data_IF_496198532234
#
_entry.id   IF_496198532234
#
_cell.length_a   1.000
_cell.length_b   1.000
_cell.length_c   1.000
_cell.angle_alpha   90.00
_cell.angle_beta   90.00
_cell.angle_gamma   90.00
#
_symmetry.space_group_name_H-M   'P 1'
#
loop_
_entity.id
_entity.type
_entity.pdbx_description
1 polymer ?
#
# COMPACT_ATOMS: atom_id res chain seq x y z
N UNK A 1 -3.57 11.77 -6.33
CA UNK A 1 -2.44 10.96 -5.39
C UNK A 1 -3.51 9.49 -4.75
N UNK A 2 -2.78 8.75 -5.24
CA UNK A 2 -3.56 7.26 -5.07
C UNK A 2 -2.32 6.05 -3.99
N UNK A 3 -2.53 5.64 -3.13
CA UNK A 3 -1.61 4.76 -2.02
C UNK A 3 -1.70 3.57 -2.29
N UNK A 4 -0.90 2.86 -2.60
CA UNK A 4 -0.89 1.32 -2.30
C UNK A 4 -0.26 0.91 -1.32
N UNK A 5 -0.69 -0.67 -1.18
CA UNK A 5 -0.01 -1.49 -0.16
C UNK A 5 0.36 -2.90 -0.47
N UNK A 6 1.23 -3.16 -0.63
CA UNK A 6 1.36 -4.95 -1.31
C UNK A 6 1.70 -5.75 0.00
N UNK A 7 1.01 -6.74 0.26
CA UNK A 7 0.76 -8.11 1.48
C UNK A 7 1.39 -9.18 0.18
N UNK A 8 2.45 -10.03 0.99
CA UNK A 8 2.17 -11.58 0.73
C UNK A 8 1.07 -11.87 1.34
N UNK A 9 0.56 -12.41 -0.08
CA UNK A 9 -0.72 -13.44 0.23
C UNK A 9 -0.43 -15.09 -0.57
N UNK A 10 0.11 -16.36 0.14
CA UNK A 10 -0.10 -17.28 -0.73
C UNK A 10 -1.86 -17.66 -0.47
N UNK A 11 -2.62 -18.00 -2.20
CA UNK A 11 -3.80 -18.60 -2.10
C UNK A 11 -4.02 -19.31 -2.53
N UNK A 12 -5.14 -20.11 -1.44
CA UNK A 12 -4.99 -21.75 -1.70
C UNK A 12 -5.82 -22.33 -2.62
N UNK A 13 -6.20 -21.16 -3.58
CA UNK A 13 -6.90 -21.43 -4.82
C UNK A 13 -6.92 -20.70 -5.97
N UNK A 14 -7.46 -21.01 -7.20
CA UNK A 14 -7.25 -20.07 -8.20
C UNK A 14 -8.09 -18.90 -8.22
N UNK A 15 -7.93 -18.00 -9.25
CA UNK A 15 -9.14 -16.51 -8.69
C UNK A 15 -10.35 -16.80 -9.38
N UNK A 16 -10.49 -18.19 -10.09
CA UNK A 16 -12.38 -17.92 -10.50
C UNK A 16 -12.96 -18.72 -9.39
N UNK A 17 -12.31 -19.25 -8.19
CA UNK A 17 -13.02 -19.95 -7.36
C UNK A 17 -12.72 -19.19 -5.99
N UNK A 18 -12.14 -18.50 -5.92
CA UNK A 18 -11.55 -17.33 -4.67
C UNK A 18 -12.72 -16.12 -5.16
N UNK A 19 -13.43 -16.22 -6.60
CA UNK A 19 -14.14 -14.67 -7.13
C UNK A 19 -15.50 -15.66 -6.30
N UNK A 20 -16.26 -16.75 -7.14
CA UNK A 20 -17.19 -17.32 -6.13
C UNK A 20 -17.08 -17.25 -5.35
N UNK A 21 -16.40 -17.36 -3.70
CA UNK A 21 -16.76 -17.44 -2.43
C UNK A 21 -16.63 -16.13 -2.48
N UNK A 22 -15.88 -15.40 -2.75
CA UNK A 22 -16.11 -13.79 -2.57
C UNK A 22 -17.58 -13.21 -3.07
N UNK A 23 -18.30 -13.53 -3.68
CA UNK A 23 -19.74 -13.70 -4.28
C UNK A 23 -20.54 -14.50 -3.82
N UNK A 24 -20.37 -15.05 -3.00
CA UNK A 24 -21.27 -15.43 -1.78
C UNK A 24 -21.09 -14.54 -0.60
N UNK A 25 -19.99 -13.97 -0.10
CA UNK A 25 -20.41 -12.56 0.96
C UNK A 25 -20.02 -11.69 0.24
N UNK A 26 -20.88 -11.16 -1.00
CA UNK A 26 -21.50 -10.01 -1.24
C UNK A 26 -22.29 -9.17 -0.09
N UNK A 27 -21.97 -7.63 -0.32
CA UNK A 27 -22.23 -6.76 0.60
C UNK A 27 -23.37 -6.91 -0.20
N UNK A 28 -24.67 -6.24 1.15
CA UNK A 28 -26.00 -6.16 1.16
C UNK A 28 -26.41 -5.30 2.30
N UNK A 29 -27.73 -4.72 1.44
CA UNK A 29 -28.43 -3.55 2.40
C UNK A 29 -28.64 -4.40 4.07
N UNK A 30 -28.70 -5.59 4.24
CA UNK A 30 -29.06 -6.11 5.22
C UNK A 30 -27.63 -6.73 6.31
N UNK A 31 -26.48 -6.42 5.54
CA UNK A 31 -25.18 -6.91 6.29
C UNK A 31 -24.78 -5.82 6.46
N UNK A 32 -23.88 -6.24 7.39
CA UNK A 32 -22.84 -4.85 8.19
C UNK A 32 -21.84 -5.06 7.52
N UNK A 33 -21.58 -6.10 6.72
CA UNK A 33 -20.25 -6.22 6.04
C UNK A 33 -20.13 -7.36 4.73
N UNK A 34 -19.13 -6.77 3.81
CA UNK A 34 -19.15 -7.74 2.35
C UNK A 34 -18.24 -7.64 1.42
N UNK A 35 -18.76 -8.15 0.22
CA UNK A 35 -17.38 -8.03 -0.80
C UNK A 35 -18.13 -7.10 -2.14
N UNK A 36 -17.63 -6.44 -2.85
CA UNK A 36 -18.39 -5.75 -3.95
C UNK A 36 -16.82 -6.38 -5.07
N UNK A 37 -17.30 -7.20 -5.83
CA UNK A 37 -16.35 -7.44 -6.56
C UNK A 37 -16.56 -6.79 -8.31
N UNK A 38 -15.14 -6.12 -8.79
CA UNK A 38 -15.76 -5.12 -9.52
C UNK A 38 -15.13 -6.04 -11.01
N UNK A 39 -13.94 -6.53 -10.69
CA UNK A 39 -13.60 -7.13 -11.71
C UNK A 39 -12.59 -8.98 -11.51
N UNK A 40 -13.09 -9.70 -12.53
CA UNK A 40 -12.41 -11.10 -12.69
C UNK A 40 -11.79 -11.17 -14.10
N UNK A 41 -10.21 -11.54 -13.66
CA UNK A 41 -9.75 -11.84 -14.95
C UNK A 41 -9.08 -13.21 -14.39
N UNK A 42 -8.16 -14.05 -15.28
CA UNK A 42 -7.66 -15.46 -14.99
C UNK A 42 -6.57 -15.57 -14.32
N UNK A 43 -5.68 -14.19 -14.00
CA UNK A 43 -4.38 -13.90 -13.48
C UNK A 43 -4.48 -12.66 -12.23
N UNK A 44 -5.92 -12.41 -12.48
CA UNK A 44 -6.57 -11.61 -10.98
C UNK A 44 -7.67 -11.17 -10.61
N UNK A 45 -8.38 -10.77 -9.47
CA UNK A 45 -9.49 -10.50 -9.44
C UNK A 45 -9.58 -8.63 -8.36
N UNK A 46 -10.08 -8.13 -8.77
CA UNK A 46 -10.21 -6.76 -8.22
C UNK A 46 -11.85 -6.88 -7.28
N UNK A 47 -11.50 -6.02 -6.05
CA UNK A 47 -13.03 -6.18 -5.52
C UNK A 47 -12.32 -4.66 -3.90
N UNK A 48 -14.26 -4.84 -3.62
CA UNK A 48 -14.04 -3.78 -2.64
C UNK A 48 -14.24 -4.83 -1.39
N UNK A 49 -14.48 -4.18 -0.13
CA UNK A 49 -14.36 -4.54 1.54
C UNK A 49 -15.59 -3.81 1.95
N UNK A 50 -16.86 -3.54 2.21
CA UNK A 50 -17.36 -2.76 2.60
C UNK A 50 -18.17 -3.02 3.96
N UNK A 51 -18.02 -1.95 4.57
CA UNK A 51 -18.13 -1.78 6.00
C UNK A 51 -19.30 -0.93 6.41
N UNK A 52 -20.55 -1.16 6.93
CA UNK A 52 -21.41 0.03 7.59
C UNK A 52 -21.92 -0.48 8.57
N UNK A 53 -21.65 1.23 9.05
CA UNK A 53 -21.42 1.39 10.53
C UNK A 53 -22.68 2.33 11.10
N UNK A 54 -23.24 2.18 11.90
CA UNK A 54 -24.77 2.91 12.28
C UNK A 54 -24.17 3.68 13.93
N UNK A 55 -24.36 4.70 13.85
CA UNK A 55 -24.21 4.95 15.41
C UNK A 55 -24.90 6.67 15.43
N UNK A 56 -25.04 6.77 17.19
CA UNK A 56 -25.94 8.10 17.01
C UNK A 56 -24.96 8.83 17.21
N UNK A 57 -25.08 10.17 16.21
CA UNK A 57 -24.44 11.40 16.91
C UNK A 57 -25.23 12.73 17.59
N UNK A 58 -24.52 13.00 18.37
CA UNK A 58 -25.13 14.03 19.38
C UNK A 58 -24.21 15.76 19.06
N UNK A 59 -25.22 16.42 18.85
CA UNK A 59 -24.70 17.94 18.91
C UNK A 59 -25.27 18.53 19.93
N UNK A 60 -24.47 19.35 20.35
CA UNK A 60 -25.22 20.58 21.06
C UNK A 60 -25.45 21.91 20.93
N UNK A 61 -26.32 22.81 20.84
CA UNK A 61 -26.28 23.97 20.23
C UNK A 61 -25.57 25.08 21.07
N UNK A 62 -25.29 26.10 20.95
CA UNK A 62 -24.58 27.05 21.54
C UNK A 62 -25.47 27.47 23.14
N UNK A 63 -26.59 26.88 22.89
CA UNK A 63 -28.11 27.22 23.99
C UNK A 63 -28.09 25.99 25.01
N UNK A 64 -26.68 25.25 25.12
CA UNK A 64 -27.41 23.59 25.50
C UNK A 64 -28.17 22.72 25.09
N UNK A 65 -28.91 22.93 24.37
CA UNK A 65 -29.58 21.82 23.65
C UNK A 65 -29.43 20.68 22.93
N UNK A 66 -29.22 19.68 23.41
CA UNK A 66 -28.61 18.39 22.57
C UNK A 66 -29.62 18.09 21.07
N UNK A 67 -29.11 17.60 20.57
CA UNK A 67 -29.71 17.24 19.29
C UNK A 67 -29.52 15.69 19.24
N UNK A 68 -29.81 14.76 18.54
CA UNK A 68 -29.64 13.26 18.56
C UNK A 68 -30.05 12.77 17.23
N UNK A 69 -29.18 12.60 16.23
CA UNK A 69 -29.29 11.59 14.68
C UNK A 69 -28.80 10.88 14.56
N UNK A 70 -29.34 9.63 13.80
CA UNK A 70 -28.60 8.83 13.43
C UNK A 70 -27.87 8.92 12.29
N UNK A 71 -26.53 8.52 12.25
CA UNK A 71 -25.80 8.23 11.39
C UNK A 71 -25.30 6.74 10.97
N UNK A 72 -25.45 6.85 8.89
CA UNK A 72 -24.89 5.99 8.41
C UNK A 72 -23.72 6.60 7.80
N UNK A 73 -22.43 5.57 7.69
CA UNK A 73 -21.21 5.09 7.14
C UNK A 73 -20.76 4.13 6.85
N UNK A 74 -19.89 4.01 5.35
CA UNK A 74 -19.88 2.81 4.74
C UNK A 74 -17.93 3.48 4.70
N UNK A 75 -17.25 2.25 4.96
CA UNK A 75 -15.92 2.01 5.33
C UNK A 75 -15.49 1.04 3.94
N UNK A 76 -14.70 1.57 2.94
CA UNK A 76 -14.69 0.99 2.11
C UNK A 76 -12.75 0.53 1.84
N UNK A 77 -12.52 -0.86 1.34
CA UNK A 77 -11.18 -0.77 0.95
C UNK A 77 -11.11 -1.61 -0.36
N UNK A 78 -10.70 -1.18 -1.13
CA UNK A 78 -10.36 -1.85 -2.70
C UNK A 78 -8.88 -2.75 -2.34
N UNK A 79 -9.13 -3.80 -3.06
CA UNK A 79 -7.71 -4.46 -3.09
C UNK A 79 -8.07 -5.57 -4.50
N UNK A 80 -6.31 -5.75 -4.62
CA UNK A 80 -6.38 -6.45 -5.62
C UNK A 80 -5.82 -8.31 -5.58
N UNK A 81 -6.35 -9.17 -5.53
CA UNK A 81 -6.05 -10.72 -5.23
C UNK A 81 -5.29 -11.33 -6.47
N UNK A 82 -3.98 -11.72 -6.57
CA UNK A 82 -3.59 -12.40 -7.74
C UNK A 82 -2.33 -13.94 -6.85
N UNK A 83 -2.43 -14.66 -7.71
CA UNK A 83 -1.91 -16.07 -7.26
C UNK A 83 -0.42 -15.75 -7.63
N UNK A 84 -0.04 -15.04 -8.16
CA UNK A 84 1.48 -14.64 -8.63
C UNK A 84 1.64 -13.55 -7.11
N UNK A 85 3.15 -13.46 -7.03
CA UNK A 85 4.06 -12.27 -6.23
C UNK A 85 3.65 -10.88 -6.77
N UNK A 86 2.79 -10.29 -5.37
CA UNK A 86 3.22 -10.78 -3.95
C UNK A 86 1.76 -11.31 -3.15
N UNK A 87 1.12 -11.68 -4.18
CA UNK A 87 -0.50 -11.82 -3.86
C UNK A 87 -1.64 -11.06 -3.43
N UNK A 88 -1.43 -9.95 -2.56
CA UNK A 88 -2.19 -9.13 -2.35
C UNK A 88 -1.99 -7.52 -2.32
N UNK A 89 -2.86 -6.84 -3.35
CA UNK A 89 -2.57 -5.16 -3.48
C UNK A 89 -3.63 -4.81 -2.62
N UNK A 90 -3.14 -3.33 -1.69
CA UNK A 90 -4.48 -2.57 -1.17
C UNK A 90 -4.03 -1.36 -2.28
N UNK A 91 -5.45 -0.93 -2.18
CA UNK A 91 -5.82 0.34 -2.91
C UNK A 91 -6.41 1.74 -1.69
N UNK A 92 -5.64 2.71 -1.41
CA UNK A 92 -5.98 3.66 -0.20
C UNK A 92 -6.72 3.29 0.77
N UNK A 93 -6.25 1.88 1.24
CA UNK A 93 -6.63 1.44 3.03
C UNK A 93 -6.52 1.82 3.49
N UNK A 94 -7.35 2.21 4.75
CA UNK A 94 -7.26 2.89 5.70
C UNK A 94 -6.54 2.16 6.54
N UNK A 95 -6.28 2.98 8.04
CA UNK A 95 -5.18 2.59 8.97
C UNK A 95 -4.93 1.20 9.32
N UNK A 96 -6.06 0.89 9.62
CA UNK A 96 -6.68 -0.59 10.11
C UNK A 96 -7.22 -1.05 8.58
N UNK A 97 -6.80 -2.51 8.43
CA UNK A 97 -7.29 -3.67 7.26
C UNK A 97 -7.29 -4.85 8.07
N UNK A 98 -7.67 -4.48 9.19
CA UNK A 98 -7.99 -6.28 10.42
C UNK A 98 -9.23 -6.33 9.48
N UNK A 99 -10.12 -6.12 9.58
CA UNK A 99 -11.54 -6.30 9.20
C UNK A 99 -11.49 -6.99 8.00
N UNK A 100 -10.88 -6.27 7.36
CA UNK A 100 -10.62 -6.97 5.77
C UNK A 100 -9.67 -8.61 5.21
N UNK A 101 -8.43 -7.99 6.41
CA UNK A 101 -8.07 -9.60 6.23
C UNK A 101 -8.92 -10.52 7.28
N UNK A 102 -9.38 -10.44 7.76
CA UNK A 102 -10.04 -11.65 8.74
C UNK A 102 -11.07 -12.29 8.03
N UNK A 103 -12.16 -11.02 7.36
CA UNK A 103 -12.86 -11.71 5.92
C UNK A 103 -12.33 -12.49 4.87
N UNK A 104 -10.80 -12.09 4.56
CA UNK A 104 -10.28 -12.79 3.45
C UNK A 104 -9.82 -14.00 3.82
N UNK A 105 -9.20 -14.27 5.21
CA UNK A 105 -9.41 -15.65 5.73
C UNK A 105 -10.27 -16.42 5.79
N UNK A 106 -10.87 -16.19 6.70
CA UNK A 106 -13.05 -16.68 6.69
C UNK A 106 -13.28 -17.15 4.81
N UNK A 107 -13.09 -16.18 3.99
CA UNK A 107 -13.82 -16.75 2.56
C UNK A 107 -12.45 -17.76 1.98
N UNK A 108 -11.42 -17.69 1.95
CA UNK A 108 -10.80 -18.88 2.27
C UNK A 108 -10.08 -19.95 3.29
N UNK A 109 -11.51 -20.33 4.03
CA UNK A 109 -11.28 -21.60 4.87
C UNK A 109 -10.32 -21.90 6.02
N UNK A 110 -9.54 -20.09 6.15
CA UNK A 110 -8.47 -19.92 6.51
C UNK A 110 -6.92 -21.09 5.93
N UNK A 111 -7.22 -21.15 5.30
CA UNK A 111 -6.02 -21.47 4.45
C UNK A 111 -5.19 -20.80 3.55
N UNK A 112 -5.64 -19.65 3.54
CA UNK A 112 -4.79 -18.53 3.44
C UNK A 112 -3.68 -17.50 4.10
N UNK A 113 -2.57 -17.83 3.70
CA UNK A 113 -1.31 -17.37 4.45
C UNK A 113 -1.53 -15.15 3.67
N UNK A 114 -1.42 -14.95 5.26
CA UNK A 114 -1.21 -13.26 4.66
C UNK A 114 -0.34 -12.61 5.42
N UNK A 115 1.00 -12.10 5.30
CA UNK A 115 2.34 -11.40 5.73
C UNK A 115 2.29 -10.00 5.19
N UNK A 116 3.25 -9.54 6.18
CA UNK A 116 3.50 -7.92 5.65
C UNK A 116 4.70 -8.34 4.97
N UNK A 117 4.89 -7.19 4.33
CA UNK A 117 6.10 -7.30 3.59
C UNK A 117 7.22 -6.17 4.09
N UNK A 118 8.80 -6.90 3.85
CA UNK A 118 9.48 -5.90 4.12
C UNK A 118 10.18 -5.84 3.24
N UNK A 119 10.79 -4.50 2.31
CA UNK A 119 11.48 -4.97 1.43
C UNK A 119 12.83 -3.50 1.64
N UNK A 120 13.94 -3.84 0.64
CA UNK A 120 14.37 -2.69 0.81
C UNK A 120 14.48 -1.58 -0.12
N UNK A 121 14.02 -0.73 -0.06
CA UNK A 121 13.52 0.55 -0.99
C UNK A 121 14.65 1.16 -2.25
N UNK A 122 15.62 0.89 -1.71
CA UNK A 122 17.02 1.37 -2.46
C UNK A 122 17.04 0.39 -3.98
N UNK A 123 17.23 -1.05 -3.21
CA UNK A 123 17.36 -2.09 -4.33
C UNK A 123 15.71 -1.84 -5.31
N UNK A 124 14.75 -2.30 -4.41
CA UNK A 124 13.33 -1.54 -5.07
C UNK A 124 13.58 -0.56 -6.29
N UNK A 125 13.78 0.73 -5.83
CA UNK A 125 14.31 1.31 -6.88
C UNK A 125 14.86 1.83 -7.79
N UNK A 126 15.99 1.04 -7.76
CA UNK A 126 17.05 0.41 -9.34
C UNK A 126 16.15 -0.52 -9.89
N UNK A 127 15.67 -1.78 -9.50
CA UNK A 127 14.93 -2.62 -10.58
C UNK A 127 13.63 -1.83 -10.61
N UNK A 128 13.17 -0.95 -10.25
CA UNK A 128 12.31 0.19 -10.78
C UNK A 128 12.51 0.68 -12.15
N UNK A 129 13.90 1.47 -11.63
CA UNK A 129 14.84 2.03 -12.99
C UNK A 129 14.68 1.72 -14.03
N UNK A 130 15.49 0.65 -14.15
CA UNK A 130 15.99 -0.75 -14.73
C UNK A 130 14.50 -0.88 -15.95
N UNK A 131 13.28 -1.23 -15.20
CA UNK A 131 11.74 -1.95 -15.82
C UNK A 131 11.30 -0.53 -16.39
N UNK A 132 11.59 0.65 -15.89
CA UNK A 132 10.77 1.71 -16.26
C UNK A 132 11.61 2.40 -17.54
N UNK A 133 12.71 2.26 -17.75
CA UNK A 133 13.84 2.38 -18.69
C UNK A 133 13.64 4.39 -18.86
N UNK A 134 13.54 5.22 -17.77
CA UNK A 134 13.69 6.42 -18.14
C UNK A 134 13.96 6.60 -16.68
N UNK A 135 15.11 7.74 -16.51
CA UNK A 135 15.70 8.46 -15.48
C UNK A 135 14.78 9.05 -14.39
N UNK A 136 15.41 7.72 -13.43
CA UNK A 136 14.59 8.15 -11.85
C UNK A 136 15.74 9.19 -10.83
N UNK A 137 15.54 10.31 -10.66
CA UNK A 137 15.91 11.55 -9.49
C UNK A 137 15.61 11.13 -8.13
N UNK A 138 16.24 10.47 -7.00
CA UNK A 138 16.21 10.54 -6.14
C UNK A 138 16.15 11.62 -5.14
N UNK A 139 15.13 12.74 -5.06
CA UNK A 139 15.28 13.87 -4.17
C UNK A 139 14.64 13.74 -2.53
N UNK A 140 14.42 12.72 -2.45
CA UNK A 140 13.94 12.30 -0.41
C UNK A 140 14.63 10.99 -0.19
N UNK A 141 15.41 10.85 0.93
CA UNK A 141 15.66 9.78 1.36
C UNK A 141 15.57 10.00 3.07
N UNK A 142 14.74 8.85 3.82
CA UNK A 142 14.60 8.75 5.11
C UNK A 142 15.15 7.81 6.26
N UNK A 143 16.12 7.75 6.83
CA UNK A 143 16.49 6.80 7.57
C UNK A 143 15.72 7.05 9.13
N UNK A 144 15.37 5.95 9.23
CA UNK A 144 14.26 5.46 10.43
C UNK A 144 15.29 5.42 11.89
N UNK A 145 16.55 4.40 11.49
CA UNK A 145 17.26 4.52 12.96
C UNK A 145 18.92 4.89 11.70
N UNK A 146 19.66 5.44 12.02
CA UNK A 146 21.05 5.83 12.13
C UNK A 146 21.96 5.77 13.40
N UNK A 147 23.13 4.41 13.22
CA UNK A 147 23.53 4.38 14.84
C UNK A 147 24.69 5.62 14.36
N UNK A 148 24.65 6.48 15.15
CA UNK A 148 25.99 7.52 15.87
C UNK A 148 26.68 7.01 16.08
N UNK A 149 26.58 6.16 17.60
CA UNK A 149 27.69 5.26 18.42
C UNK A 149 26.28 4.10 19.26
N UNK A 150 27.18 3.74 20.30
CA UNK A 150 26.58 2.43 20.78
C UNK A 150 25.26 2.64 21.53
N UNK A 151 25.13 3.63 21.49
CA UNK A 151 23.47 4.39 22.47
C UNK A 151 23.03 5.73 21.75
N UNK A 152 23.35 6.27 20.74
CA UNK A 152 22.58 7.03 20.32
C UNK A 152 22.40 6.70 18.38
N UNK A 153 20.83 6.89 18.60
CA UNK A 153 20.29 6.80 17.61
C UNK A 153 19.98 7.83 16.76
N UNK A 154 20.04 8.43 15.77
CA UNK A 154 19.04 9.59 14.70
C UNK A 154 18.21 8.83 13.79
N UNK A 155 16.81 9.52 13.72
CA UNK A 155 16.38 9.66 12.38
C UNK A 155 16.50 10.87 11.67
N UNK A 156 16.73 10.82 10.45
CA UNK A 156 17.66 11.94 9.14
C UNK A 156 17.06 11.88 8.19
N UNK A 157 16.44 12.80 7.41
CA UNK A 157 15.62 13.07 6.38
C UNK A 157 16.78 13.95 5.68
N UNK A 158 17.36 13.23 4.31
CA UNK A 158 17.83 13.69 3.53
C UNK A 158 16.96 14.14 2.22
N UNK A 159 16.89 15.75 1.63
CA UNK A 159 15.98 16.02 1.13
C UNK A 159 17.32 17.33 -0.13
N UNK A 160 16.54 17.04 -1.30
CA UNK A 160 17.32 17.82 -2.32
C UNK A 160 16.57 18.14 -3.32
N UNK A 161 17.35 19.12 -4.55
CA UNK A 161 17.04 19.52 -5.65
C UNK A 161 17.17 18.12 -6.83
N UNK A 162 18.52 17.76 -6.57
CA UNK A 162 19.37 16.58 -7.36
C UNK A 162 19.01 15.52 -6.44
N UNK A 163 19.72 14.25 -7.48
CA UNK A 163 19.60 12.83 -6.64
C UNK A 163 20.68 12.81 -5.36
N UNK A 164 19.97 12.19 -4.29
CA UNK A 164 20.54 12.89 -2.84
C UNK A 164 20.96 11.28 -2.55
N UNK A 165 21.48 10.22 -3.77
CA UNK A 165 22.31 9.07 -3.29
C UNK A 165 23.56 8.59 -3.07
N UNK A 166 24.01 9.91 -3.48
CA UNK A 166 26.05 10.27 -3.19
C UNK A 166 25.83 10.57 -1.34
N UNK A 167 25.29 11.69 -1.28
CA UNK A 167 25.11 11.83 -0.03
C UNK A 167 24.84 11.38 1.51
N UNK A 168 23.41 10.23 0.85
CA UNK A 168 23.13 9.05 1.76
C UNK A 168 24.50 8.16 1.88
N UNK A 169 25.12 7.90 0.71
CA UNK A 169 26.19 6.85 0.63
C UNK A 169 27.18 7.54 2.19
N UNK A 170 27.45 8.36 1.53
CA UNK A 170 28.59 9.18 2.55
C UNK A 170 27.99 9.35 4.01
N UNK A 171 26.58 9.66 3.99
CA UNK A 171 26.32 9.56 5.33
C UNK A 171 26.26 8.17 6.14
N UNK A 172 25.83 7.49 5.59
CA UNK A 172 25.37 6.06 6.25
C UNK A 172 26.99 5.14 6.25
N UNK A 173 28.14 5.74 5.46
CA UNK A 173 29.48 4.75 5.60
C UNK A 173 29.92 4.58 6.72
N UNK A 174 29.81 2.91 6.78
CA UNK A 174 30.49 2.44 7.93
C UNK A 174 29.19 2.57 9.38
N UNK A 175 27.89 2.88 9.14
CA UNK A 175 27.12 3.02 10.06
C UNK A 175 26.07 2.36 10.04
N UNK A 176 25.75 1.23 11.06
CA UNK A 176 23.80 0.86 11.17
C UNK A 176 23.14 1.51 10.74
N UNK A 177 21.97 1.35 10.03
CA UNK A 177 20.95 2.03 9.26
C UNK A 177 20.03 1.33 9.20
N UNK A 178 18.70 1.99 9.05
CA UNK A 178 17.48 1.22 8.83
C UNK A 178 16.83 2.70 7.44
N UNK A 179 17.08 1.72 6.08
CA UNK A 179 15.99 2.73 5.30
C UNK A 179 14.72 2.80 5.29
N UNK A 180 13.95 4.12 5.71
CA UNK A 180 12.38 3.65 5.75
C UNK A 180 11.66 3.70 4.61
N UNK A 181 11.79 4.89 4.10
CA UNK A 181 11.24 5.61 2.54
C UNK A 181 12.41 6.25 1.30
N UNK A 182 11.71 6.44 0.83
CA UNK A 182 12.72 6.95 -0.15
C UNK A 182 12.01 7.68 -1.70
N UNK A 183 11.93 8.99 -1.78
CA UNK A 183 10.70 9.41 -2.80
C UNK A 183 11.87 9.49 -3.79
N UNK A 184 11.47 9.39 -5.04
CA UNK A 184 12.01 9.74 -6.47
C UNK A 184 10.49 10.54 -7.21
N UNK A 185 11.42 11.34 -8.80
CA UNK A 185 10.62 11.47 -9.67
C UNK A 185 11.05 10.84 -10.61
N UNK A 186 10.46 10.83 -11.57
CA UNK A 186 10.21 9.95 -12.68
C UNK A 186 9.69 10.83 -13.87
N UNK A 187 10.23 11.16 -15.17
CA UNK A 187 10.47 12.20 -16.37
C UNK A 187 9.99 10.87 -17.75
N UNK A 188 8.82 11.25 -18.17
CA UNK A 188 8.67 10.68 -19.59
C UNK A 188 7.82 11.76 -20.69
N UNK A 189 9.02 12.42 -21.44
CA UNK A 189 9.18 13.39 -21.98
C UNK A 189 8.54 14.70 -21.20
N UNK A 190 7.38 15.33 -21.21
CA UNK A 190 6.93 16.68 -20.20
C UNK A 190 5.88 15.81 -19.19
N UNK A 191 5.68 14.58 -19.18
CA UNK A 191 5.24 14.09 -17.98
C UNK A 191 6.01 13.80 -16.95
N UNK A 192 5.21 14.22 -15.46
CA UNK A 192 6.31 14.17 -14.20
C UNK A 192 5.43 13.55 -13.51
N UNK A 193 5.73 12.65 -12.78
CA UNK A 193 5.48 11.89 -11.48
C UNK A 193 6.34 11.94 -10.00
N UNK A 194 5.48 11.93 -9.09
CA UNK A 194 6.60 11.53 -7.90
C UNK A 194 5.89 10.19 -7.19
N UNK A 195 6.66 9.80 -6.85
CA UNK A 195 6.84 7.81 -6.69
C UNK A 195 7.75 8.17 -5.28
N UNK A 196 6.87 8.08 -3.84
CA UNK A 196 7.64 7.58 -2.65
C UNK A 196 6.97 6.18 -2.54
N UNK A 197 8.28 5.08 -2.08
CA UNK A 197 7.96 3.80 -1.41
C UNK A 197 8.06 3.88 -0.29
N UNK A 198 8.17 2.76 0.63
CA UNK A 198 7.97 2.38 2.06
C UNK A 198 8.95 1.01 2.05
N UNK A 199 9.73 0.69 2.91
CA UNK A 199 10.43 -0.52 3.38
C UNK A 199 9.22 -1.50 3.92
N UNK A 200 7.96 -1.07 4.10
CA UNK A 200 6.56 -2.17 4.50
C UNK A 200 5.74 -2.09 2.99
N UNK A 201 6.49 -2.05 2.22
CA UNK A 201 5.83 -2.56 0.63
C UNK A 201 4.68 -1.33 0.50
N UNK A 202 4.48 -0.12 1.14
CA UNK A 202 3.64 0.92 0.57
C UNK A 202 3.85 2.18 -0.25
N UNK A 203 3.29 2.28 -0.93
CA UNK A 203 3.47 3.74 -1.93
C UNK A 203 2.71 4.66 -2.03
N UNK A 204 2.85 5.65 -2.35
CA UNK A 204 2.05 7.05 -3.15
C UNK A 204 2.67 7.35 -3.96
N UNK A 205 1.69 7.75 -5.02
CA UNK A 205 2.08 7.85 -6.44
C UNK A 205 1.27 8.93 -6.44
N UNK A 206 1.68 10.72 -6.60
CA UNK A 206 1.48 11.69 -7.27
C UNK A 206 1.64 12.00 -8.42
N UNK A 207 0.43 12.05 -9.69
CA UNK A 207 0.54 12.29 -10.72
C UNK A 207 -0.83 11.79 -11.24
N UNK A 208 -1.13 12.03 -12.40
CA UNK A 208 -2.66 11.11 -13.13
C UNK A 208 -1.69 10.72 -14.06
N UNK A 209 -0.67 11.54 -15.33
CA UNK A 209 -0.10 10.98 -16.52
C UNK A 209 0.42 9.92 -16.81
N UNK A 210 0.99 9.20 -15.81
CA UNK A 210 1.79 7.86 -15.92
C UNK A 210 1.39 6.91 -14.86
N UNK A 211 0.25 7.49 -14.21
CA UNK A 211 0.07 6.47 -13.44
C UNK A 211 -0.04 5.24 -13.71
N UNK A 212 -0.64 4.57 -13.94
CA UNK A 212 -0.77 2.80 -14.79
C UNK A 212 0.54 2.44 -14.87
N UNK A 213 1.32 2.86 -15.85
CA UNK A 213 2.42 2.49 -16.48
C UNK A 213 3.54 2.45 -14.78
N UNK A 214 3.67 3.71 -14.34
CA UNK A 214 3.80 3.52 -12.98
C UNK A 214 3.98 2.32 -12.07
N UNK A 215 2.75 2.42 -11.87
CA UNK A 215 2.03 1.30 -10.72
C UNK A 215 2.21 -0.15 -11.41
N UNK A 216 2.09 -0.34 -12.78
CA UNK A 216 2.62 -1.74 -12.97
C UNK A 216 4.09 -1.64 -13.19
N UNK A 217 4.70 -0.75 -13.61
CA UNK A 217 5.98 -1.12 -12.75
C UNK A 217 6.69 -0.81 -12.01
N UNK A 218 6.62 -0.56 -10.39
CA UNK A 218 6.53 -0.53 -9.30
C UNK A 218 5.87 -2.35 -8.90
N UNK A 219 4.43 -2.82 -9.29
CA UNK A 219 4.56 -4.37 -9.03
C UNK A 219 5.45 -4.96 -9.43
N UNK A 220 5.34 -4.90 -10.58
CA UNK A 220 6.70 -6.12 -11.52
C UNK A 220 8.16 -5.71 -11.12
N UNK A 221 8.85 -4.97 -10.15
CA UNK A 221 10.34 -4.74 -9.70
C UNK A 221 10.09 -4.96 -8.21
N UNK A 222 9.12 -5.42 -7.40
CA UNK A 222 8.97 -5.39 -5.79
C UNK A 222 9.58 -6.27 -6.00
N UNK A 223 11.10 -6.27 -4.76
CA UNK A 223 11.61 -7.22 -4.55
C UNK A 223 11.30 -8.40 -3.66
N UNK A 224 11.30 -9.53 -4.45
CA UNK A 224 10.88 -11.17 -3.80
C UNK A 224 11.90 -11.05 -2.50
N UNK A 225 10.88 -10.96 -1.23
CA UNK A 225 11.94 -11.50 0.15
C UNK A 225 12.94 -12.87 -0.32
N UNK A 226 14.12 -12.34 -0.03
CA UNK A 226 15.30 -14.06 -0.12
C UNK A 226 14.74 -14.93 1.29
N UNK A 227 14.25 -15.95 0.48
CA UNK A 227 14.24 -16.75 1.98
C UNK A 227 14.95 -17.43 3.01
#
# INVERSE_FOLDING_TARGET
>A
MSRYRWLQADWPMPVRTLAKQIRQRSFSDDESSGFILDRVRDDFLEARYVERYEYEETISDPFGKALTFNRLEFHQTSFRAAPEWPGLELVDAPRSTQSLVSQLLETADFALSIAPLMVDVMTWANVFQEHFGSRVVIDSIQLGALHIDKSVRAKVMLKGEEDVRSACKELIAGRKHVLEKLQFRVARGDLRTAVLIANNAAVRIDGSDLHDDVLVALRNSLPKQAC
#
